data_IF_668629602647
#
_entry.id   IF_668629602647
#
_cell.length_a   1.000
_cell.length_b   1.000
_cell.length_c   1.000
_cell.angle_alpha   90.00
_cell.angle_beta   90.00
_cell.angle_gamma   90.00
#
_symmetry.space_group_name_H-M   'P 1'
#
loop_
_entity.id
_entity.type
_entity.pdbx_description
1 polymer ?
#
# COMPACT_ATOMS: atom_id res chain seq x y z
N UNK A 1 30.22 -0.63 0.43
CA UNK A 1 28.95 -0.04 -0.08
C UNK A 1 28.20 -0.84 -0.09
N UNK A 2 27.37 -0.52 0.62
CA UNK A 2 25.60 -0.92 -0.08
C UNK A 2 25.47 -1.21 -1.28
N UNK A 3 25.34 -2.77 -1.30
CA UNK A 3 24.75 -3.09 -3.18
C UNK A 3 23.56 -2.60 -3.11
N UNK A 4 23.42 -1.32 -4.29
CA UNK A 4 22.34 -0.41 -4.10
C UNK A 4 21.17 -1.34 -5.48
N UNK A 5 20.82 -1.83 -4.34
CA UNK A 5 19.04 -2.22 -4.69
C UNK A 5 18.03 -1.24 -5.93
N UNK A 6 17.54 -1.53 -6.91
CA UNK A 6 16.16 -1.38 -7.45
C UNK A 6 14.92 -1.53 -6.26
N UNK A 7 14.15 -0.81 -5.80
CA UNK A 7 13.27 -0.99 -5.16
C UNK A 7 11.72 -0.65 -5.79
N UNK A 8 10.84 -1.55 -6.03
CA UNK A 8 9.57 -1.12 -6.24
C UNK A 8 8.57 -0.41 -5.33
N UNK A 9 8.32 0.58 -5.47
CA UNK A 9 6.92 1.45 -4.70
C UNK A 9 5.52 1.36 -5.35
N UNK A 10 4.75 0.34 -4.81
CA UNK A 10 3.11 0.77 -5.88
C UNK A 10 2.39 1.64 -4.28
N UNK A 11 1.82 2.45 -4.42
CA UNK A 11 1.13 3.13 -4.01
C UNK A 11 1.92 4.21 -3.54
N UNK A 12 3.09 4.93 -4.13
CA UNK A 12 3.75 5.92 -3.83
C UNK A 12 3.21 7.60 -3.52
N UNK A 13 1.93 7.69 -4.47
CA UNK A 13 0.91 8.57 -4.04
C UNK A 13 0.59 8.59 -2.81
N UNK A 14 0.11 7.25 -1.72
CA UNK A 14 -0.31 7.63 -0.61
C UNK A 14 0.53 7.98 0.49
N UNK A 15 -0.53 7.68 1.79
CA UNK A 15 0.38 8.48 2.64
C UNK A 15 1.50 7.96 3.43
N UNK A 16 1.52 6.60 3.21
CA UNK A 16 2.63 5.82 3.80
C UNK A 16 3.40 5.74 2.65
N UNK A 17 2.99 5.31 1.10
CA UNK A 17 4.18 5.20 0.03
C UNK A 17 4.68 6.63 -0.17
N UNK A 18 4.29 7.96 -0.18
CA UNK A 18 4.90 9.15 -0.11
C UNK A 18 5.80 9.51 1.03
N UNK A 19 6.06 8.62 1.89
CA UNK A 19 6.80 8.80 3.09
C UNK A 19 7.79 8.01 3.11
N UNK A 20 7.47 6.87 2.62
CA UNK A 20 8.63 5.64 2.56
C UNK A 20 9.67 6.06 1.01
N UNK A 21 9.33 6.64 0.29
CA UNK A 21 10.52 6.67 -1.07
C UNK A 21 11.31 7.61 -0.70
N UNK A 22 11.22 8.64 0.14
CA UNK A 22 12.48 9.43 0.69
C UNK A 22 12.98 8.69 1.71
N UNK A 23 12.47 8.08 2.37
CA UNK A 23 13.30 6.69 3.47
C UNK A 23 14.15 6.10 2.09
N UNK A 24 13.67 5.69 1.72
CA UNK A 24 14.42 4.46 0.31
C UNK A 24 15.85 5.28 -0.37
N UNK A 25 14.99 6.26 -0.40
CA UNK A 25 16.40 6.97 -1.53
C UNK A 25 17.57 7.78 -0.56
N UNK A 26 17.23 7.87 0.75
CA UNK A 26 18.23 8.35 2.13
C UNK A 26 19.09 7.14 2.58
N UNK A 27 18.47 6.20 2.43
CA UNK A 27 19.34 4.75 2.39
C UNK A 27 20.29 4.23 1.27
N UNK A 28 20.02 4.88 0.39
CA UNK A 28 21.42 4.84 -0.99
C UNK A 28 20.50 3.61 -2.18
N UNK A 29 19.12 3.78 -1.51
CA UNK A 29 18.34 2.63 -2.80
C UNK A 29 18.43 3.14 -4.19
N UNK A 30 17.98 2.71 -5.07
CA UNK A 30 17.40 3.20 -6.59
C UNK A 30 15.99 2.88 -6.25
N UNK A 31 14.73 3.71 -6.60
CA UNK A 31 13.58 3.64 -6.30
C UNK A 31 12.84 3.86 -7.64
N UNK A 32 11.92 3.30 -7.86
CA UNK A 32 11.06 2.69 -9.02
C UNK A 32 9.79 2.97 -8.71
N UNK A 33 8.77 3.90 -8.73
CA UNK A 33 7.17 3.72 -8.27
C UNK A 33 6.00 3.66 -9.42
N UNK A 34 5.24 3.03 -9.10
CA UNK A 34 4.13 2.38 -9.98
C UNK A 34 3.28 3.35 -9.73
N UNK A 35 2.77 4.29 -10.66
CA UNK A 35 1.38 5.09 -11.15
C UNK A 35 0.81 5.05 -11.73
N UNK A 36 -0.56 4.69 -11.85
CA UNK A 36 -2.05 4.59 -12.97
C UNK A 36 -1.85 6.32 -13.82
N UNK A 37 -1.40 7.37 -13.28
CA UNK A 37 -1.35 8.58 -13.39
C UNK A 37 0.44 9.23 -12.57
N UNK A 38 1.10 8.98 -13.87
CA UNK A 38 2.24 9.23 -13.23
C UNK A 38 2.48 10.98 -12.50
N UNK A 39 1.57 11.87 -13.39
CA UNK A 39 1.59 13.60 -13.09
C UNK A 39 1.48 13.70 -11.50
N UNK A 40 0.58 12.82 -10.55
CA UNK A 40 0.41 12.68 -9.41
C UNK A 40 1.44 13.10 -8.42
N UNK A 41 2.58 12.37 -8.93
CA UNK A 41 3.76 11.87 -8.19
C UNK A 41 5.17 13.38 -8.33
N UNK A 42 4.73 14.35 -10.15
CA UNK A 42 5.47 15.47 -9.90
C UNK A 42 5.47 16.66 -8.93
N UNK A 43 4.15 16.59 -7.86
CA UNK A 43 3.97 17.34 -6.24
C UNK A 43 4.64 17.00 -5.57
N UNK A 44 5.77 15.74 -5.44
CA UNK A 44 6.68 14.78 -4.43
C UNK A 44 7.67 15.37 -4.42
N UNK A 45 8.60 16.53 -3.61
CA UNK A 45 9.85 17.05 -3.74
C UNK A 45 10.79 15.56 -4.18
N UNK A 46 10.40 14.23 -4.35
CA UNK A 46 11.56 13.47 -4.66
C UNK A 46 11.44 12.85 -6.21
N UNK A 47 10.20 13.81 -6.87
CA UNK A 47 9.73 13.12 -8.09
C UNK A 47 11.33 12.78 -9.08
N UNK A 48 11.86 13.98 -9.23
CA UNK A 48 13.18 13.74 -9.97
C UNK A 48 14.55 12.61 -10.00
N UNK A 49 14.04 12.15 -8.39
CA UNK A 49 14.92 11.18 -7.93
C UNK A 49 14.27 9.64 -8.34
N UNK A 50 13.26 9.75 -8.66
CA UNK A 50 12.91 8.13 -8.54
C UNK A 50 12.79 8.35 -10.28
N UNK A 51 12.23 6.51 -10.48
CA UNK A 51 12.17 6.00 -11.83
C UNK A 51 10.74 5.94 -12.02
N UNK A 52 9.53 6.57 -12.46
CA UNK A 52 7.82 6.52 -12.61
C UNK A 52 7.91 6.19 -13.78
N UNK A 53 7.16 4.44 -13.42
CA UNK A 53 6.62 4.08 -14.42
C UNK A 53 5.07 3.95 -14.25
N UNK A 54 4.07 4.99 -15.63
CA UNK A 54 2.68 4.68 -15.99
C UNK A 54 1.85 3.10 -16.12
N UNK A 55 1.07 2.80 -15.03
CA UNK A 55 0.39 1.51 -15.29
C UNK A 55 -0.58 1.11 -14.55
N UNK A 56 -1.61 0.39 -14.42
CA UNK A 56 -2.74 0.01 -14.05
C UNK A 56 -1.85 -1.52 -13.58
N UNK A 57 -1.73 -2.06 -12.16
CA UNK A 57 -1.78 -2.98 -11.60
C UNK A 57 -2.57 -4.33 -11.51
N UNK A 58 -4.27 -3.75 -12.45
CA UNK A 58 -4.91 -4.81 -13.36
C UNK A 58 -4.26 -5.04 -14.00
N UNK A 59 -3.58 -4.60 -14.45
CA UNK A 59 -2.79 -4.71 -16.15
C UNK A 59 -1.37 -5.57 -15.81
N UNK A 60 -1.30 -6.99 -16.26
CA UNK A 60 -0.49 -7.39 -15.86
C UNK A 60 1.18 -7.07 -16.50
N UNK A 61 0.78 -7.02 -17.98
CA UNK A 61 2.30 -6.38 -18.38
C UNK A 61 2.47 -5.04 -18.24
N UNK A 62 1.77 -4.07 -17.58
CA UNK A 62 2.10 -3.02 -16.63
C UNK A 62 3.03 -3.32 -15.49
N UNK A 63 2.55 -4.16 -14.70
CA UNK A 63 3.37 -5.10 -13.57
C UNK A 63 4.56 -5.48 -13.82
N UNK A 64 4.83 -6.44 -15.06
CA UNK A 64 5.86 -7.16 -16.18
C UNK A 64 7.08 -5.94 -16.13
N UNK A 65 6.38 -4.33 -16.65
CA UNK A 65 7.48 -3.53 -17.10
C UNK A 65 7.61 -2.88 -15.73
N UNK A 66 7.44 -2.54 -14.87
CA UNK A 66 7.48 -2.37 -13.57
C UNK A 66 8.65 -3.27 -12.59
N UNK A 67 8.76 -4.34 -12.44
CA UNK A 67 9.09 -5.26 -11.71
C UNK A 67 10.51 -5.31 -12.64
N UNK A 68 10.98 -4.64 -13.68
CA UNK A 68 12.33 -5.55 -14.60
C UNK A 68 13.00 -4.82 -13.79
N UNK A 69 14.03 -5.82 -13.73
CA UNK A 69 16.23 -5.59 -12.28
C UNK A 69 14.96 -5.50 -11.03
N UNK A 70 13.72 -5.07 -10.69
CA UNK A 70 13.45 -4.84 -9.18
C UNK A 70 13.90 -6.16 -8.05
N UNK A 71 14.41 -5.90 -7.14
CA UNK A 71 14.85 -6.46 -6.43
C UNK A 71 14.06 -7.13 -5.17
N UNK A 72 12.95 -5.52 -4.43
CA UNK A 72 12.23 -5.61 -3.76
C UNK A 72 11.13 -4.87 -3.79
N UNK A 73 9.82 -5.53 -3.60
CA UNK A 73 8.43 -4.89 -4.13
C UNK A 73 7.49 -4.72 -2.84
N UNK A 74 7.52 -3.24 -2.65
CA UNK A 74 6.45 -3.02 -1.61
C UNK A 74 5.03 -2.73 -2.28
N UNK A 75 4.24 -3.59 -1.47
CA UNK A 75 2.50 -3.34 -2.24
C UNK A 75 2.07 -3.02 -1.20
N UNK A 76 1.49 -1.50 -1.41
CA UNK A 76 1.16 -0.31 -0.35
C UNK A 76 -0.44 -0.12 -1.60
N UNK A 77 -1.02 -1.26 -2.68
CA UNK A 77 -1.80 -0.71 -2.78
C UNK A 77 -3.25 -1.21 -2.17
N UNK A 78 -4.49 -0.46 -2.14
CA UNK A 78 -5.46 -1.10 -1.23
C UNK A 78 -6.87 -0.18 -2.47
N UNK A 79 -8.01 -0.83 -2.26
CA UNK A 79 -9.16 0.09 -2.85
C UNK A 79 -9.48 1.21 -1.26
N UNK A 80 -9.90 2.41 -1.92
CA UNK A 80 -10.61 3.58 -1.58
C UNK A 80 -11.77 3.35 -0.66
N UNK A 81 -13.21 2.65 -1.24
CA UNK A 81 -14.24 2.49 -1.22
C UNK A 81 -14.97 1.56 -0.60
N UNK A 82 -13.95 0.66 -0.51
CA UNK A 82 -14.79 -0.29 1.03
C UNK A 82 -15.66 -1.19 0.03
N UNK A 83 -16.26 -1.03 -0.97
CA UNK A 83 -16.82 -2.18 -1.28
C UNK A 83 -16.76 -3.65 -2.08
N UNK A 84 -18.14 -4.03 -2.53
CA UNK A 84 -17.18 -5.77 -2.93
C UNK A 84 -16.65 -5.63 -4.69
N UNK A 85 -17.01 -4.55 -5.09
CA UNK A 85 -16.49 -4.41 -6.47
C UNK A 85 -15.24 -3.98 -6.45
N UNK A 86 -14.60 -3.16 -4.27
CA UNK A 86 -12.95 -2.97 -4.29
C UNK A 86 -12.54 -4.02 -4.38
N UNK A 87 -13.24 -4.71 -2.97
CA UNK A 87 -12.71 -6.15 -2.82
C UNK A 87 -12.00 -7.09 -3.39
N UNK A 88 -12.91 -7.23 -5.02
CA UNK A 88 -12.99 -8.15 -5.88
C UNK A 88 -11.67 -7.67 -6.85
N UNK A 89 -11.84 -6.33 -7.03
CA UNK A 89 -10.49 -5.51 -7.54
C UNK A 89 -9.10 -5.48 -7.31
N UNK A 90 -9.18 -5.62 -5.65
CA UNK A 90 -7.82 -5.80 -4.84
C UNK A 90 -7.44 -7.19 -5.07
N UNK A 91 -7.91 -8.09 -4.27
CA UNK A 91 -7.70 -9.54 -4.87
C UNK A 91 -7.21 -9.90 -6.82
N UNK A 92 -7.73 -9.44 -7.04
CA UNK A 92 -6.99 -9.00 -8.94
C UNK A 92 -5.84 -8.40 -9.02
N UNK A 93 -5.87 -7.66 -8.42
CA UNK A 93 -4.36 -7.04 -8.37
C UNK A 93 -3.78 -7.67 -7.27
N UNK A 94 -3.96 -7.98 -6.42
CA UNK A 94 -2.80 -9.14 -5.39
C UNK A 94 -2.12 -10.39 -6.64
N UNK A 95 -3.09 -10.80 -7.16
CA UNK A 95 -2.97 -12.00 -7.79
C UNK A 95 -2.08 -11.50 -9.40
N UNK A 96 -2.15 -10.67 -9.63
CA UNK A 96 -1.84 -10.31 -10.71
C UNK A 96 0.14 -9.79 -10.33
N UNK A 97 0.10 -9.17 -9.46
CA UNK A 97 1.17 -8.63 -8.32
C UNK A 97 1.89 -9.84 -8.23
N UNK A 98 1.50 -10.70 -7.49
CA UNK A 98 2.40 -11.66 -7.15
C UNK A 98 2.91 -13.16 -8.28
N UNK A 99 2.11 -12.99 -9.58
CA UNK A 99 2.36 -13.37 -10.77
C UNK A 99 3.37 -13.07 -11.24
N UNK A 100 3.11 -11.83 -11.49
CA UNK A 100 4.43 -10.96 -12.07
C UNK A 100 5.63 -10.92 -11.06
N UNK A 101 5.21 -10.20 -10.30
CA UNK A 101 6.97 -10.76 -8.95
C UNK A 101 7.61 -12.19 -9.22
N UNK A 102 6.61 -13.23 -9.70
CA UNK A 102 7.39 -14.59 -9.33
C UNK A 102 8.30 -14.80 -11.07
N UNK A 103 7.40 -13.90 -11.56
CA UNK A 103 8.43 -14.23 -13.25
C UNK A 103 9.56 -13.61 -13.26
N UNK A 104 9.61 -11.84 -12.16
CA UNK A 104 10.59 -10.93 -12.68
C UNK A 104 11.65 -11.85 -11.35
N UNK A 105 11.33 -12.78 -11.04
CA UNK A 105 12.25 -13.68 -9.58
C UNK A 105 12.26 -12.28 -8.46
N UNK A 106 11.39 -11.47 -8.44
CA UNK A 106 11.36 -10.62 -6.77
C UNK A 106 11.62 -11.40 -5.53
N UNK A 107 12.97 -10.77 -5.41
CA UNK A 107 14.08 -11.26 -3.97
C UNK A 107 12.73 -11.90 -2.56
N UNK A 108 11.83 -10.43 -2.81
CA UNK A 108 11.04 -9.99 -1.23
C UNK A 108 9.56 -9.11 -1.75
N UNK A 109 8.60 -9.54 -1.25
CA UNK A 109 7.42 -8.58 -1.67
C UNK A 109 7.49 -7.96 0.04
N UNK A 110 6.61 -6.38 0.28
CA UNK A 110 6.79 -6.30 1.46
C UNK A 110 5.29 -5.75 1.45
N UNK A 111 4.61 -6.23 2.01
CA UNK A 111 3.11 -6.05 2.20
C UNK A 111 3.05 -5.24 3.43
N UNK A 112 1.96 -3.95 3.44
CA UNK A 112 1.18 -3.70 4.31
C UNK A 112 -0.01 -3.85 4.90
N UNK A 113 -0.24 -4.56 6.02
CA UNK A 113 -1.80 -5.38 6.15
C UNK A 113 -2.35 -4.40 7.23
N UNK A 114 -4.07 -5.32 6.99
CA UNK A 114 -4.04 -4.98 8.17
C UNK A 114 -4.07 -5.58 9.65
N UNK A 115 -4.27 -4.64 11.04
CA UNK A 115 -4.16 -5.92 12.03
C UNK A 115 -5.77 -6.39 12.26
N UNK A 116 -5.96 -7.48 11.98
CA UNK A 116 -7.33 -7.85 12.06
C UNK A 116 -6.94 -9.43 12.70
N UNK A 117 -8.32 -9.74 13.55
CA UNK A 117 -8.62 -11.19 14.16
C UNK A 117 -9.23 -11.84 12.92
N UNK A 118 -8.65 -12.79 12.53
CA UNK A 118 -9.65 -13.38 11.06
C UNK A 118 -10.68 -14.80 11.68
N UNK A 119 -10.48 -14.34 12.84
CA UNK A 119 -11.79 -15.52 13.58
C UNK A 119 -12.81 -14.60 13.69
N UNK A 120 -12.91 -13.40 13.81
CA UNK A 120 -13.96 -12.04 13.94
C UNK A 120 -15.11 -11.88 12.93
N UNK A 121 -16.01 -11.44 12.48
CA UNK A 121 -16.83 -11.04 11.57
C UNK A 121 -16.08 -9.88 10.95
N UNK A 122 -15.48 -10.43 10.51
CA UNK A 122 -14.36 -9.01 9.59
C UNK A 122 -15.69 -8.24 8.35
N UNK A 123 -15.44 -7.24 8.03
CA UNK A 123 -16.10 -6.19 7.18
C UNK A 123 -15.76 -7.26 5.60
N UNK A 124 -16.27 -6.41 4.67
CA UNK A 124 -15.43 -6.75 3.21
C UNK A 124 -14.60 -6.19 2.73
N UNK A 125 -14.25 -5.10 3.85
CA UNK A 125 -13.08 -4.84 3.15
C UNK A 125 -12.37 -5.02 3.84
N UNK A 126 -11.93 -5.47 5.81
CA UNK A 126 -11.09 -5.68 6.25
C UNK A 126 -10.60 -7.22 5.74
N UNK A 127 -11.48 -7.89 5.11
CA UNK A 127 -11.74 -9.72 4.71
C UNK A 127 -10.86 -9.76 3.38
N UNK A 128 -10.73 -8.44 2.35
CA UNK A 128 -10.20 -8.47 1.05
C UNK A 128 -8.73 -7.85 1.46
N UNK A 129 -8.11 -7.29 2.70
CA UNK A 129 -7.23 -7.09 3.26
C UNK A 129 -6.57 -8.38 3.22
N UNK A 130 -7.00 -9.00 4.67
CA UNK A 130 -6.76 -10.37 4.81
C UNK A 130 -6.07 -11.80 3.78
N UNK A 131 -7.23 -11.15 3.10
CA UNK A 131 -7.14 -11.93 1.29
C UNK A 131 -5.63 -11.48 0.91
N UNK A 132 -5.70 -10.42 0.73
CA UNK A 132 -4.95 -10.00 -0.46
C UNK A 132 -3.41 -10.36 0.38
N UNK A 133 -2.78 -10.39 1.66
CA UNK A 133 -1.87 -10.88 2.09
C UNK A 133 -1.92 -12.22 2.29
N UNK A 134 -2.82 -13.29 2.66
CA UNK A 134 -3.00 -14.56 1.89
C UNK A 134 -2.27 -14.91 0.27
N UNK A 135 -3.11 -14.21 -0.57
CA UNK A 135 -2.93 -14.74 -2.08
C UNK A 135 -1.40 -14.05 -2.49
N UNK A 136 -0.68 -13.08 -1.80
CA UNK A 136 0.81 -12.28 -1.95
C UNK A 136 1.88 -13.70 -1.33
N UNK A 137 1.10 -14.21 0.16
CA UNK A 137 2.08 -15.61 0.47
C UNK A 137 1.69 -16.98 -0.40
N UNK A 138 1.02 -16.86 -1.03
CA UNK A 138 0.86 -17.75 -1.66
C UNK A 138 1.70 -18.54 -2.83
N UNK A 139 2.29 -17.16 -3.10
CA UNK A 139 3.79 -16.93 -4.57
C UNK A 139 4.62 -17.49 -3.86
N UNK A 140 5.38 -17.43 -4.79
CA UNK A 140 6.85 -18.37 -4.73
C UNK A 140 7.92 -17.23 -3.69
N UNK A 141 7.54 -16.31 -4.02
CA UNK A 141 8.50 -15.09 -3.75
C UNK A 141 8.02 -14.95 -1.88
N UNK A 142 9.23 -14.57 -1.80
CA UNK A 142 9.07 -14.55 -0.23
C UNK A 142 8.42 -13.35 0.31
N UNK A 143 7.36 -13.09 1.28
CA UNK A 143 6.96 -11.93 2.00
C UNK A 143 6.87 -11.60 3.24
N UNK A 144 6.83 -10.40 3.48
CA UNK A 144 7.09 -9.99 4.48
C UNK A 144 5.85 -9.02 5.09
N UNK A 145 4.91 -9.32 5.61
CA UNK A 145 3.49 -8.50 5.94
C UNK A 145 3.50 -7.85 7.32
N UNK A 146 3.86 -6.55 7.02
CA UNK A 146 3.63 -5.82 8.82
C UNK A 146 2.47 -5.47 8.26
N UNK A 147 1.81 -5.78 9.45
CA UNK A 147 0.23 -5.91 10.20
C UNK A 147 -0.07 -4.24 11.26
N UNK A 148 -0.70 -3.34 10.75
CA UNK A 148 -1.00 -2.45 11.30
C UNK A 148 -2.54 -2.04 11.45
N UNK A 149 -2.33 -1.37 12.59
CA UNK A 149 -4.28 -0.95 12.44
C UNK A 149 -4.25 0.44 12.17
N UNK A 150 -4.69 1.39 12.94
CA UNK A 150 -4.97 2.77 12.31
C UNK A 150 -4.06 3.50 12.07
N UNK A 151 -3.66 4.06 10.82
CA UNK A 151 -2.38 4.57 10.97
C UNK A 151 -2.97 6.10 11.06
N UNK A 152 -2.00 6.82 11.99
CA UNK A 152 -2.45 7.96 12.12
C UNK A 152 -1.19 9.24 12.16
N UNK A 153 -1.86 10.62 11.60
CA UNK A 153 -0.08 11.27 11.66
C UNK A 153 -0.84 12.33 10.65
N UNK A 154 0.05 13.51 10.45
CA UNK A 154 -0.26 14.93 9.94
C UNK A 154 -0.42 14.29 8.51
N UNK A 155 -1.89 14.96 7.60
CA UNK A 155 -1.63 14.63 6.17
C UNK A 155 -2.10 13.07 6.11
N UNK A 156 -2.43 12.10 6.70
CA UNK A 156 -2.80 11.00 6.57
C UNK A 156 -4.57 10.94 6.98
N UNK A 157 -5.36 10.47 5.65
CA UNK A 157 -7.37 11.07 5.68
C UNK A 157 -7.81 10.69 6.55
N UNK A 158 -7.62 9.62 7.52
CA UNK A 158 -7.79 9.30 8.89
C UNK A 158 -8.36 10.17 9.46
N UNK A 159 -6.48 10.78 10.32
CA UNK A 159 -6.24 11.76 11.17
C UNK A 159 -6.69 12.88 10.82
N UNK A 160 -6.58 13.47 9.55
CA UNK A 160 -6.96 14.79 9.09
C UNK A 160 -9.08 14.89 9.37
N UNK A 161 -9.64 13.87 8.98
CA UNK A 161 -11.06 13.55 9.39
C UNK A 161 -11.06 13.99 10.32
N UNK A 162 -10.55 13.04 11.40
CA UNK A 162 -11.10 13.04 12.77
C UNK A 162 -10.48 14.59 13.46
N UNK A 163 -9.41 14.95 13.17
CA UNK A 163 -9.03 16.28 13.41
C UNK A 163 -10.01 17.50 13.15
N UNK A 164 -10.33 17.78 11.54
CA UNK A 164 -11.70 17.91 11.26
C UNK A 164 -13.11 18.11 12.30
N UNK A 165 -13.53 16.66 12.27
CA UNK A 165 -14.56 16.99 13.37
C UNK A 165 -14.50 16.97 15.04
N UNK A 166 -13.27 16.53 15.09
CA UNK A 166 -13.34 17.49 16.62
C UNK A 166 -12.75 19.43 17.01
N UNK A 167 -12.04 19.66 15.27
CA UNK A 167 -11.82 21.04 15.58
C UNK A 167 -13.17 21.64 15.62
N UNK A 168 -14.23 21.25 14.48
CA UNK A 168 -14.88 22.29 13.93
C UNK A 168 -16.17 21.82 14.19
N UNK A 169 -16.89 20.45 14.97
CA UNK A 169 -18.16 20.37 15.38
C UNK A 169 -18.75 20.61 16.91
N UNK A 170 -19.08 20.79 17.11
CA UNK A 170 -19.27 21.62 18.51
C UNK A 170 -20.15 19.87 18.98
N UNK A 171 -20.92 19.16 18.38
CA UNK A 171 -21.38 17.93 18.61
C UNK A 171 -21.17 17.13 17.40
N UNK A 172 -20.40 16.27 17.88
CA UNK A 172 -20.27 14.64 17.69
C UNK A 172 -21.20 13.65 17.57
N UNK A 173 -21.77 13.69 16.46
CA UNK A 173 -23.05 12.30 16.68
C UNK A 173 -21.83 10.61 16.80
N UNK A 174 -21.76 10.25 17.92
CA UNK A 174 -21.20 9.04 17.46
C UNK A 174 -21.71 7.36 17.36
N UNK A 175 -21.67 7.30 16.41
CA UNK A 175 -22.22 5.62 16.01
C UNK A 175 -21.71 4.92 17.35
N UNK A 176 -22.40 3.34 17.34
CA UNK A 176 -21.77 2.65 18.37
C UNK A 176 -20.23 2.04 18.04
N UNK A 177 -20.33 1.77 16.78
CA UNK A 177 -18.53 1.46 16.09
C UNK A 177 -17.79 2.42 16.54
N UNK A 178 -17.49 3.64 17.04
CA UNK A 178 -17.04 4.59 17.70
C UNK A 178 -16.17 4.19 18.40
N UNK A 179 -16.43 2.95 19.69
CA UNK A 179 -16.57 2.87 20.79
C UNK A 179 -15.90 1.71 20.43
N UNK A 180 -15.22 0.93 19.62
CA UNK A 180 -14.41 -0.17 19.17
C UNK A 180 -13.22 0.20 19.69
N UNK A 181 -12.11 -0.69 19.87
CA UNK A 181 -10.72 -0.87 20.53
C UNK A 181 -10.37 -0.85 19.04
N UNK A 182 -9.47 0.10 19.05
CA UNK A 182 -8.15 0.63 18.08
C UNK A 182 -7.01 0.84 18.48
N UNK A 183 -5.56 0.14 17.73
CA UNK A 183 -4.52 -0.12 18.13
C UNK A 183 -3.71 1.10 16.94
N UNK A 184 -3.71 2.63 17.35
CA UNK A 184 -3.24 3.38 16.53
C UNK A 184 -1.78 3.38 16.50
N UNK A 185 -1.01 3.35 15.07
CA UNK A 185 0.46 3.74 15.29
C UNK A 185 0.53 4.95 14.44
N UNK A 186 1.60 5.57 14.82
CA UNK A 186 2.52 6.97 14.30
C UNK A 186 3.55 6.73 13.87
#
# INVERSE_FOLDING_TARGET
MADSKLILVTGATGYVGGRLVPRLLEAGHRVRCLARDPRRLEGFPWHDQVEVVGGDALVINSLDEAMQGVSTAYYLIHGKQGGMRDAQRDLAVARNFAASAERARIERIIYLGELVDPTSDLSPYLRSRHETGYLLRYSRVPVTELRAGMIVGSGSALFEMIRYLTEREPVLICPAWFFSRAQPIA
#
